data_IF_954643328025
#
_entry.id   IF_954643328025
#
_cell.length_a   1.000
_cell.length_b   1.000
_cell.length_c   1.000
_cell.angle_alpha   90.00
_cell.angle_beta   90.00
_cell.angle_gamma   90.00
#
_symmetry.space_group_name_H-M   'P 1'
#
loop_
_entity.id
_entity.type
_entity.pdbx_description
1 polymer ?
#
# COMPACT_ATOMS: atom_id res chain seq x y z
N UNK A 1 11.90 8.10 -3.15
CA UNK A 1 11.94 6.91 -1.85
C UNK A 1 10.68 6.36 -1.98
N UNK A 2 9.43 6.96 -1.82
CA UNK A 2 7.91 6.26 -1.87
C UNK A 2 8.12 5.48 -3.32
N UNK A 3 8.43 5.66 -4.58
CA UNK A 3 8.20 5.00 -5.61
C UNK A 3 9.11 3.44 -5.46
N UNK A 4 10.51 3.64 -5.08
CA UNK A 4 11.03 2.86 -4.31
C UNK A 4 10.47 1.70 -4.13
N UNK A 5 10.02 2.16 -2.42
CA UNK A 5 9.13 0.93 -1.50
C UNK A 5 8.19 0.63 -2.55
N UNK A 6 7.63 1.31 -3.22
CA UNK A 6 6.00 0.43 -4.01
C UNK A 6 6.70 -0.54 -4.89
N UNK A 7 7.76 -0.10 -5.33
CA UNK A 7 8.48 -1.00 -6.31
C UNK A 7 8.93 -2.03 -5.69
N UNK A 8 8.96 -2.21 -4.35
CA UNK A 8 9.98 -2.95 -3.75
C UNK A 8 8.84 -4.34 -3.18
N UNK A 9 7.58 -3.36 -2.82
CA UNK A 9 6.56 -4.19 -1.96
C UNK A 9 5.81 -5.22 -3.29
N UNK A 10 5.87 -4.58 -4.26
CA UNK A 10 5.20 -5.31 -5.94
C UNK A 10 6.53 -6.28 -5.97
N UNK A 11 7.66 -6.38 -5.96
CA UNK A 11 8.84 -7.02 -6.45
C UNK A 11 8.55 -8.56 -5.85
N UNK A 12 8.64 -8.53 -4.13
CA UNK A 12 8.39 -9.33 -3.02
C UNK A 12 6.75 -9.84 -3.28
N UNK A 13 5.95 -9.14 -3.56
CA UNK A 13 4.55 -9.81 -3.75
C UNK A 13 4.50 -10.51 -5.32
N UNK A 14 5.03 -10.12 -6.23
CA UNK A 14 5.22 -10.89 -7.40
C UNK A 14 5.72 -12.52 -6.86
N UNK A 15 7.10 -12.55 -6.40
CA UNK A 15 7.95 -13.26 -5.99
C UNK A 15 6.80 -14.59 -5.38
N UNK A 16 5.81 -14.02 -3.89
CA UNK A 16 5.13 -14.76 -3.33
C UNK A 16 3.71 -15.20 -4.51
N UNK A 17 3.26 -14.45 -5.28
CA UNK A 17 2.57 -15.18 -6.24
C UNK A 17 2.93 -15.95 -7.44
N UNK A 18 3.78 -15.88 -7.58
CA UNK A 18 4.55 -17.09 -8.97
C UNK A 18 4.82 -18.06 -7.89
N UNK A 19 5.06 -18.23 -7.16
CA UNK A 19 5.11 -19.85 -6.47
C UNK A 19 4.12 -20.04 -5.88
N UNK A 20 3.13 -19.12 -5.22
CA UNK A 20 1.82 -20.03 -5.24
C UNK A 20 1.00 -20.49 -6.17
N UNK A 21 1.42 -19.76 -7.61
CA UNK A 21 0.80 -20.06 -8.73
C UNK A 21 0.76 -21.83 -8.75
N UNK A 22 2.24 -22.29 -8.81
CA UNK A 22 2.46 -23.65 -8.72
C UNK A 22 1.35 -24.56 -7.90
N UNK A 23 0.11 -24.13 -6.61
CA UNK A 23 -0.52 -24.73 -6.08
C UNK A 23 -1.72 -24.57 -6.43
N UNK A 24 -2.20 -23.19 -7.64
CA UNK A 24 -3.36 -22.61 -7.80
C UNK A 24 -3.92 -23.08 -9.04
N UNK A 25 -2.45 -23.43 -9.95
CA UNK A 25 -3.23 -24.27 -11.66
C UNK A 25 -3.80 -25.74 -10.84
N UNK A 26 -4.91 -25.49 -11.30
CA UNK A 26 -6.27 -26.34 -11.28
C UNK A 26 -5.63 -27.68 -12.42
N UNK A 27 -4.90 -27.67 -13.26
CA UNK A 27 -4.29 -28.37 -13.97
C UNK A 27 -3.83 -29.73 -13.98
N UNK A 28 -3.90 -30.42 -12.16
CA UNK A 28 -3.90 -31.44 -11.48
C UNK A 28 -4.33 -32.34 -12.13
N UNK A 29 -5.17 -32.45 -13.46
CA UNK A 29 -6.09 -33.47 -13.86
C UNK A 29 -5.05 -34.79 -14.14
N UNK A 30 -4.29 -35.77 -13.05
CA UNK A 30 -3.72 -37.00 -13.61
C UNK A 30 -4.74 -37.77 -14.42
N UNK A 31 -4.26 -37.84 -15.98
CA UNK A 31 -5.22 -38.92 -16.93
C UNK A 31 -4.82 -40.15 -16.37
N UNK A 32 -6.10 -40.49 -15.53
CA UNK A 32 -6.36 -41.59 -15.60
C UNK A 32 -6.90 -41.79 -13.67
N UNK A 33 -6.83 -40.84 -13.36
CA UNK A 33 -7.23 -41.12 -11.84
C UNK A 33 -8.78 -40.24 -11.15
N UNK A 34 -9.66 -40.42 -11.36
CA UNK A 34 -10.70 -39.41 -10.72
C UNK A 34 -10.35 -39.82 -8.94
N UNK A 35 -10.26 -38.82 -8.31
CA UNK A 35 -10.35 -38.66 -7.20
C UNK A 35 -8.78 -38.87 -6.42
N UNK A 36 -7.84 -38.36 -7.36
CA UNK A 36 -6.87 -38.56 -7.02
C UNK A 36 -5.77 -37.70 -5.82
N UNK A 37 -6.42 -36.46 -6.84
CA UNK A 37 -5.60 -35.21 -6.45
C UNK A 37 -6.31 -34.79 -5.57
N UNK A 38 -8.02 -34.47 -5.64
CA UNK A 38 -8.42 -33.73 -4.40
C UNK A 38 -8.14 -34.82 -3.04
N UNK A 39 -7.95 -35.50 -2.94
CA UNK A 39 -7.39 -36.77 -1.93
C UNK A 39 -6.55 -36.25 -1.05
N UNK A 40 -5.25 -36.11 -2.34
CA UNK A 40 -4.44 -36.20 -1.76
C UNK A 40 -4.09 -34.50 -1.13
N UNK A 41 -4.68 -33.20 -1.80
CA UNK A 41 -4.45 -31.81 -1.58
C UNK A 41 -5.58 -31.88 -0.48
N UNK A 42 -6.27 -32.26 0.09
CA UNK A 42 -6.80 -32.45 1.04
C UNK A 42 -6.08 -32.60 2.61
N UNK A 43 -5.38 -33.98 2.17
CA UNK A 43 -4.05 -34.45 3.10
C UNK A 43 -2.98 -33.23 3.18
N UNK A 44 -2.96 -32.58 2.19
CA UNK A 44 -2.01 -31.68 2.54
C UNK A 44 -2.19 -30.27 3.33
N UNK A 45 -3.24 -29.65 2.79
CA UNK A 45 -3.82 -28.43 3.45
C UNK A 45 -5.23 -28.24 4.24
N UNK A 46 -5.88 -29.48 4.34
CA UNK A 46 -6.78 -29.91 5.48
C UNK A 46 -8.26 -28.90 4.95
N UNK A 47 -7.88 -28.70 3.70
CA UNK A 47 -9.33 -28.20 2.85
C UNK A 47 -9.39 -28.63 1.18
N UNK A 48 -10.68 -28.45 1.61
CA UNK A 48 -10.76 -28.96 -0.84
C UNK A 48 -9.95 -27.61 -1.71
N UNK A 49 -9.78 -28.37 -2.67
CA UNK A 49 -8.88 -27.24 -3.36
C UNK A 49 -10.10 -26.21 -3.77
N UNK A 50 -10.97 -26.92 -4.10
CA UNK A 50 -11.97 -25.04 -4.55
C UNK A 50 -12.41 -24.14 -3.61
N UNK A 51 -12.42 -24.63 -2.23
CA UNK A 51 -11.81 -23.11 -1.19
C UNK A 51 -10.83 -22.85 -0.76
N UNK A 52 -9.69 -23.65 -0.90
CA UNK A 52 -8.38 -23.39 -1.01
C UNK A 52 -8.34 -21.91 -2.20
N UNK A 53 -8.07 -22.64 -3.13
CA UNK A 53 -7.99 -21.69 -3.96
C UNK A 53 -8.84 -20.57 -4.15
N UNK A 54 -10.20 -20.65 -4.19
CA UNK A 54 -11.16 -19.34 -3.89
C UNK A 54 -10.79 -18.18 -3.19
N UNK A 55 -10.00 -18.99 -1.80
CA UNK A 55 -10.03 -17.71 -0.83
C UNK A 55 -8.43 -17.27 -1.06
N UNK A 56 -7.59 -18.27 -1.47
CA UNK A 56 -5.96 -17.50 -2.46
C UNK A 56 -6.10 -16.67 -3.06
N UNK A 57 -7.02 -16.83 -4.58
CA UNK A 57 -6.80 -16.11 -5.59
C UNK A 57 -7.60 -14.67 -5.12
N UNK A 58 -8.60 -14.47 -4.61
CA UNK A 58 -9.59 -13.31 -4.18
C UNK A 58 -8.57 -12.53 -3.10
N UNK A 59 -7.45 -13.33 -2.46
CA UNK A 59 -6.85 -12.40 -1.69
C UNK A 59 -5.30 -12.09 -2.20
N UNK A 60 -5.15 -12.68 -2.93
CA UNK A 60 -3.70 -12.30 -3.69
C UNK A 60 -4.43 -11.13 -4.70
N UNK A 61 -5.19 -11.39 -5.17
CA UNK A 61 -5.93 -9.92 -5.98
C UNK A 61 -6.19 -8.89 -4.99
N UNK A 62 -6.81 -8.80 -3.79
CA UNK A 62 -7.06 -7.73 -2.84
C UNK A 62 -5.47 -7.26 -2.28
N UNK A 63 -5.06 -7.76 -2.00
CA UNK A 63 -3.26 -7.68 -1.89
C UNK A 63 -2.66 -6.75 -2.70
N UNK A 64 -2.51 -7.32 -4.46
CA UNK A 64 -2.05 -6.91 -5.55
C UNK A 64 -2.47 -5.40 -5.41
N UNK A 65 -3.75 -5.06 -5.24
CA UNK A 65 -4.72 -3.84 -5.55
C UNK A 65 -4.55 -2.66 -4.35
N UNK A 66 -3.90 -3.40 -2.97
CA UNK A 66 -3.52 -2.88 -2.09
C UNK A 66 -2.31 -2.14 -2.30
N UNK A 67 -1.23 -2.98 -2.58
CA UNK A 67 0.38 -2.60 -2.77
C UNK A 67 0.64 -1.81 -4.18
N UNK A 68 -0.54 -2.33 -5.09
CA UNK A 68 0.06 -0.94 -6.34
C UNK A 68 -1.21 0.11 -6.40
N UNK A 69 -1.73 0.87 -5.33
CA UNK A 69 -2.43 1.75 -5.20
C UNK A 69 -1.48 2.82 -4.44
N UNK A 70 -1.61 4.09 -5.18
CA UNK A 70 -0.72 5.56 -5.18
C UNK A 70 -0.84 5.83 -3.67
N UNK A 71 -2.26 5.80 -3.42
CA UNK A 71 -2.56 6.13 -2.03
C UNK A 71 -2.15 4.72 -0.83
N UNK A 72 -1.37 4.29 -0.47
CA UNK A 72 -0.99 3.47 0.21
C UNK A 72 -1.35 3.45 1.80
N UNK A 73 -2.23 1.96 2.11
CA UNK A 73 -3.01 2.06 3.25
C UNK A 73 -2.46 0.56 3.79
N UNK A 74 -1.71 0.68 5.07
CA UNK A 74 -1.31 -0.46 5.19
C UNK A 74 -1.98 -1.58 6.33
N UNK A 75 -3.07 -0.93 6.91
CA UNK A 75 -4.22 -1.95 7.56
C UNK A 75 -5.06 -2.77 6.22
N UNK A 76 -5.22 -2.74 5.09
CA UNK A 76 -5.50 -2.76 4.31
C UNK A 76 -5.21 -4.02 3.88
N UNK A 77 -3.84 -3.53 3.46
CA UNK A 77 -2.62 -4.53 2.66
C UNK A 77 -2.59 -5.33 3.96
N UNK A 78 -2.34 -5.22 4.92
CA UNK A 78 -2.51 -6.75 6.49
C UNK A 78 -3.57 -7.27 6.33
N UNK A 79 -4.58 -6.96 6.24
CA UNK A 79 -5.85 -7.47 6.60
C UNK A 79 -5.38 -8.93 5.47
N UNK A 80 -5.74 -8.34 3.88
CA UNK A 80 -5.62 -9.34 2.97
C UNK A 80 -3.91 -10.67 3.45
N UNK A 81 -3.28 -9.87 3.51
CA UNK A 81 -2.14 -10.54 4.06
C UNK A 81 -1.85 -11.58 5.16
N UNK A 82 -3.07 -10.84 6.31
CA UNK A 82 -2.74 -12.24 7.61
C UNK A 82 -3.94 -13.09 6.80
N UNK A 83 -4.76 -13.18 5.96
CA UNK A 83 -5.91 -14.23 5.52
C UNK A 83 -5.00 -15.12 4.92
N UNK A 84 -4.08 -14.70 4.09
CA UNK A 84 -3.19 -15.63 3.19
C UNK A 84 -2.11 -16.37 4.28
N UNK A 85 -1.64 -15.08 4.95
CA UNK A 85 -0.88 -16.07 5.72
C UNK A 85 -1.35 -17.16 6.75
N UNK A 86 -2.42 -17.05 7.07
CA UNK A 86 -3.16 -17.82 8.10
C UNK A 86 -2.68 -19.39 7.15
N UNK A 87 -3.46 -19.37 6.18
CA UNK A 87 -3.84 -20.74 5.31
C UNK A 87 -2.34 -21.03 4.84
N UNK A 88 -1.33 -20.58 4.44
CA UNK A 88 -0.05 -20.93 4.08
C UNK A 88 0.50 -21.48 5.08
N UNK A 89 0.02 -21.02 6.59
CA UNK A 89 0.80 -21.35 7.85
C UNK A 89 -0.05 -22.77 8.26
N UNK A 90 -1.29 -22.97 8.03
CA UNK A 90 -2.07 -24.14 7.99
C UNK A 90 -1.65 -25.67 7.36
N UNK A 91 -1.13 -24.97 5.81
CA UNK A 91 -0.39 -25.92 5.13
C UNK A 91 1.25 -26.40 5.28
N UNK A 92 2.43 -24.89 6.08
CA UNK A 92 3.58 -25.23 7.06
C UNK A 92 3.52 -26.06 8.20
N UNK A 93 2.58 -26.06 9.09
CA UNK A 93 1.79 -26.93 9.98
C UNK A 93 1.37 -27.94 10.00
N UNK A 94 1.11 -28.26 8.88
CA UNK A 94 0.34 -29.43 8.41
C UNK A 94 1.37 -30.72 8.54
N UNK A 95 1.43 -30.82 10.29
CA UNK A 95 2.49 -32.57 9.81
C UNK A 95 2.01 -33.53 9.12
N UNK A 96 2.72 -33.98 7.69
CA UNK A 96 2.38 -34.90 7.32
C UNK A 96 2.57 -35.99 8.05
N UNK A 97 1.89 -36.48 9.00
CA UNK A 97 1.18 -37.66 9.75
C UNK A 97 0.79 -39.04 9.50
N UNK A 98 1.30 -39.46 8.53
CA UNK A 98 1.03 -41.07 7.61
C UNK A 98 2.30 -41.28 7.21
N UNK A 99 3.12 -42.43 8.32
CA UNK A 99 4.80 -42.77 7.78
C UNK A 99 5.04 -43.37 6.22
N UNK A 100 3.25 -43.76 5.88
CA UNK A 100 3.88 -44.64 4.68
C UNK A 100 2.83 -43.84 3.37
N UNK A 101 2.51 -42.80 3.38
CA UNK A 101 1.49 -41.91 2.55
C UNK A 101 2.27 -41.00 2.14
N UNK A 102 3.21 -40.46 3.17
CA UNK A 102 3.58 -39.34 3.15
C UNK A 102 5.29 -38.91 2.04
N UNK A 103 5.78 -40.13 2.08
CA UNK A 103 6.78 -40.37 1.37
C UNK A 103 6.12 -40.62 -0.39
N UNK A 104 5.37 -41.14 -0.87
CA UNK A 104 4.43 -41.11 -2.04
C UNK A 104 3.66 -39.60 -2.62
N UNK A 105 3.26 -39.22 -1.65
CA UNK A 105 2.50 -37.93 -1.62
C UNK A 105 3.31 -36.40 -2.30
N UNK A 106 5.17 -36.54 -1.21
CA UNK A 106 5.96 -36.17 -1.48
C UNK A 106 6.58 -35.66 -2.87
N UNK A 107 6.29 -37.66 -3.40
CA UNK A 107 7.12 -37.50 -4.58
C UNK A 107 6.31 -37.12 -5.63
N UNK A 108 5.00 -37.56 -5.49
CA UNK A 108 4.15 -36.82 -6.57
C UNK A 108 4.19 -35.20 -6.53
N UNK A 109 4.09 -34.31 -5.33
CA UNK A 109 4.41 -33.04 -5.15
C UNK A 109 4.99 -32.90 -6.14
N UNK A 110 6.75 -33.43 -5.86
CA UNK A 110 8.27 -33.11 -6.30
C UNK A 110 7.80 -33.22 -7.96
N UNK A 111 7.35 -34.12 -8.34
CA UNK A 111 7.16 -34.56 -9.88
C UNK A 111 5.99 -33.34 -10.17
N UNK A 112 5.25 -33.57 -10.27
CA UNK A 112 4.21 -32.18 -10.26
C UNK A 112 4.98 -30.75 -10.15
N UNK A 113 5.44 -30.47 -9.34
CA UNK A 113 6.07 -29.06 -9.23
C UNK A 113 7.37 -28.65 -9.65
N UNK A 114 7.76 -30.12 -9.65
CA UNK A 114 9.54 -30.09 -10.05
C UNK A 114 10.36 -29.51 -8.69
N UNK A 115 9.70 -29.34 -7.22
CA UNK A 115 10.08 -28.72 -6.38
C UNK A 115 9.79 -29.91 -5.10
N UNK A 116 10.84 -29.62 -4.35
CA UNK A 116 10.79 -30.61 -3.43
C UNK A 116 9.86 -30.24 -2.31
N UNK A 117 9.08 -30.49 -1.36
CA UNK A 117 8.09 -30.22 -0.64
C UNK A 117 8.95 -28.78 0.71
N UNK A 118 9.78 -30.05 0.92
CA UNK A 118 10.85 -29.03 1.96
C UNK A 118 11.40 -27.53 1.50
N UNK A 119 11.72 -27.57 0.49
CA UNK A 119 12.51 -26.43 -0.85
C UNK A 119 10.74 -25.32 -0.53
N UNK A 120 10.21 -25.68 -1.01
CA UNK A 120 8.79 -25.00 -1.43
C UNK A 120 8.45 -24.17 -0.36
N UNK A 121 8.25 -25.16 0.88
CA UNK A 121 8.03 -24.22 2.55
C UNK A 121 8.49 -23.52 3.02
N UNK A 122 9.78 -23.67 2.97
CA UNK A 122 11.22 -22.64 3.15
C UNK A 122 11.14 -21.38 1.70
N UNK A 123 11.22 -21.60 0.72
CA UNK A 123 10.97 -20.79 0.01
C UNK A 123 9.59 -19.74 -0.25
N UNK A 124 8.71 -20.33 0.83
CA UNK A 124 7.10 -19.40 0.67
C UNK A 124 7.52 -18.76 1.79
N UNK A 125 7.87 -19.54 2.94
CA UNK A 125 7.88 -18.57 4.03
C UNK A 125 8.96 -17.24 3.84
N UNK A 126 10.12 -17.46 2.88
CA UNK A 126 10.78 -15.87 3.06
C UNK A 126 9.70 -15.32 1.94
N UNK A 127 9.11 -15.61 1.02
CA UNK A 127 8.69 -14.75 0.16
C UNK A 127 7.34 -14.09 1.07
N UNK A 128 6.77 -14.77 2.27
CA UNK A 128 5.99 -14.36 3.25
C UNK A 128 7.01 -13.05 4.20
N UNK A 129 7.73 -13.51 4.37
CA UNK A 129 8.59 -12.49 4.97
C UNK A 129 9.21 -11.72 4.21
N UNK A 130 9.48 -11.70 3.39
CA UNK A 130 9.89 -10.17 2.38
C UNK A 130 8.74 -9.44 2.00
N UNK A 131 7.76 -10.03 1.62
CA UNK A 131 6.22 -9.26 1.39
C UNK A 131 5.95 -8.63 2.75
N UNK A 132 5.96 -9.17 4.25
CA UNK A 132 5.58 -8.69 5.41
C UNK A 132 6.68 -7.11 5.98
N UNK A 133 7.90 -7.41 5.54
CA UNK A 133 9.21 -7.13 5.62
C UNK A 133 8.49 -5.51 4.49
N UNK A 134 8.47 -5.66 3.38
CA UNK A 134 8.28 -4.88 1.99
C UNK A 134 7.22 -3.82 2.61
N UNK A 135 6.00 -4.37 3.00
CA UNK A 135 4.65 -3.19 3.67
C UNK A 135 5.28 -2.70 4.71
N UNK A 136 6.11 -3.24 5.71
CA UNK A 136 6.88 -2.17 7.13
C UNK A 136 7.51 -0.95 6.06
N UNK A 137 8.30 -1.72 5.68
CA UNK A 137 9.49 -0.10 5.14
C UNK A 137 8.37 0.31 4.04
N UNK A 138 7.62 0.24 3.37
CA UNK A 138 6.58 0.88 2.53
C UNK A 138 6.03 2.06 3.90
N UNK A 139 5.19 1.33 4.57
CA UNK A 139 4.98 2.31 5.59
C UNK A 139 5.27 3.52 6.47
N UNK A 140 7.08 2.99 6.89
CA UNK A 140 7.67 3.81 7.42
C UNK A 140 8.12 5.20 6.69
N UNK A 141 8.48 4.92 5.50
CA UNK A 141 8.24 6.05 4.68
C UNK A 141 7.49 6.72 4.19
N UNK A 142 6.36 6.43 3.87
CA UNK A 142 5.10 7.35 3.90
C UNK A 142 4.57 8.00 5.70
N UNK A 143 5.30 7.18 6.72
CA UNK A 143 5.08 8.17 7.85
C UNK A 143 6.16 9.42 7.49
N UNK A 144 7.28 8.76 7.66
CA UNK A 144 8.57 9.89 7.06
C UNK A 144 8.21 11.03 6.72
N UNK A 145 7.60 10.97 5.09
CA UNK A 145 7.77 12.05 3.77
C UNK A 145 5.83 12.86 4.77
N UNK A 146 5.18 12.05 5.43
CA UNK A 146 3.88 12.89 6.17
C UNK A 146 4.76 13.81 7.62
N UNK A 147 5.42 13.83 7.81
CA UNK A 147 5.67 14.11 9.22
C UNK A 147 7.09 15.70 8.56
N UNK A 148 8.10 14.91 7.80
CA UNK A 148 8.52 16.01 6.97
C UNK A 148 7.83 17.17 6.62
N UNK A 149 6.54 16.88 5.80
CA UNK A 149 5.56 17.71 5.25
C UNK A 149 4.78 18.68 5.92
N UNK A 150 4.36 17.67 7.37
CA UNK A 150 4.12 18.94 8.43
C UNK A 150 5.16 19.98 8.72
N UNK A 151 6.27 19.54 8.93
CA UNK A 151 7.13 20.20 9.78
C UNK A 151 7.51 21.27 8.68
N UNK A 152 7.45 21.26 7.70
CA UNK A 152 7.47 22.38 6.87
C UNK A 152 6.23 23.46 6.89
N UNK A 153 5.16 22.55 6.95
CA UNK A 153 3.79 23.81 6.80
C UNK A 153 4.00 24.31 8.01
N UNK A 154 4.41 23.74 8.93
CA UNK A 154 4.50 24.39 10.64
C UNK A 154 4.97 26.10 10.63
N UNK A 155 6.86 25.50 9.48
CA UNK A 155 7.71 26.74 9.58
C UNK A 155 6.98 27.90 8.79
N UNK A 156 6.56 27.69 7.69
CA UNK A 156 5.79 28.78 6.77
C UNK A 156 4.96 29.35 7.27
N UNK A 157 4.16 28.67 8.37
CA UNK A 157 2.76 29.39 9.31
C UNK A 157 3.66 30.54 10.32
N UNK A 158 4.58 29.99 10.57
CA UNK A 158 5.33 30.56 11.76
C UNK A 158 6.14 32.08 11.31
N UNK A 159 7.04 32.05 10.22
CA UNK A 159 7.52 32.57 9.81
C UNK A 159 6.07 34.06 8.88
N UNK A 160 5.27 33.82 8.33
CA UNK A 160 4.36 34.78 8.36
C UNK A 160 3.69 35.49 9.67
N UNK A 161 3.49 35.14 10.23
CA UNK A 161 3.10 36.02 11.31
C UNK A 161 3.98 36.80 11.89
N UNK A 162 5.52 36.74 12.08
CA UNK A 162 6.55 37.82 12.34
C UNK A 162 6.84 38.24 11.33
N UNK A 163 6.82 38.37 9.71
CA UNK A 163 7.11 39.16 8.66
C UNK A 163 5.17 40.11 8.72
N UNK A 164 4.12 39.41 9.22
CA UNK A 164 2.80 40.67 9.18
C UNK A 164 3.46 41.93 10.04
N UNK A 165 3.94 41.46 11.33
CA UNK A 165 4.24 42.42 12.36
C UNK A 165 5.13 43.21 12.38
N UNK A 166 6.46 43.14 11.50
CA UNK A 166 7.50 43.83 10.67
C UNK A 166 6.99 44.98 10.29
N UNK A 167 5.96 44.64 8.68
CA UNK A 167 5.18 45.39 7.73
C UNK A 167 4.42 46.93 8.44
N UNK A 168 3.01 45.90 9.87
CA UNK A 168 2.48 47.18 10.19
C UNK A 168 3.19 48.24 10.97
N UNK A 169 4.26 48.24 11.55
CA UNK A 169 5.33 48.84 12.27
C UNK A 169 5.43 49.99 11.04
N UNK A 170 6.27 49.64 10.05
CA UNK A 170 6.70 50.74 8.92
C UNK A 170 5.43 51.69 8.19
N UNK A 171 4.45 51.02 7.97
CA UNK A 171 3.47 51.71 7.37
C UNK A 171 2.60 52.69 8.67
N UNK A 172 2.68 53.30 9.26
CA UNK A 172 2.67 54.84 9.70
C UNK A 172 2.52 55.81 8.71
N UNK A 173 1.93 55.81 7.40
CA UNK A 173 1.57 56.74 6.84
C UNK A 173 1.25 58.11 7.50
N UNK A 174 2.10 59.21 7.80
CA UNK A 174 1.75 60.19 8.22
C UNK A 174 1.17 61.36 7.49
N UNK A 175 -0.72 61.24 7.34
CA UNK A 175 -1.25 62.23 6.94
C UNK A 175 -1.58 63.07 7.87
N UNK A 176 -0.76 64.20 7.47
CA UNK A 176 -0.94 64.87 8.31
C UNK A 176 -1.61 66.29 7.15
N UNK A 177 -3.24 65.86 8.58
CA UNK A 177 -4.11 66.50 8.58
C UNK A 177 -4.07 68.33 8.36
N UNK A 178 -4.22 68.81 7.01
CA UNK A 178 -4.35 70.05 6.76
C UNK A 178 -5.28 70.83 7.27
N UNK A 179 -5.57 71.81 8.01
CA UNK A 179 -6.48 72.51 8.82
C UNK A 179 -7.82 73.21 8.09
N UNK A 180 -9.06 73.15 8.27
CA UNK A 180 -10.17 73.58 7.78
C UNK A 180 -9.83 75.14 7.39
N UNK A 181 -10.42 75.87 6.58
CA UNK A 181 -10.95 77.31 6.19
C UNK A 181 -11.98 77.22 5.44
N UNK A 182 -13.17 77.98 6.32
CA UNK A 182 -14.00 78.36 6.21
C UNK A 182 -13.83 79.81 5.78
N UNK A 183 -14.15 80.26 4.61
CA UNK A 183 -14.84 81.69 4.58
C UNK A 183 -15.91 81.97 3.09
N UNK A 184 -17.08 82.43 2.85
CA UNK A 184 -17.60 82.47 2.17
C UNK A 184 -17.20 83.71 1.47
N UNK A 185 -17.37 84.16 0.09
CA UNK A 185 -18.37 85.35 -0.46
C UNK A 185 -18.44 85.20 -1.67
N UNK A 186 -19.47 85.78 -1.91
CA UNK A 186 -20.43 85.93 -2.81
C UNK A 186 -19.56 86.11 -4.20
N UNK A 187 -20.19 86.03 -5.51
CA UNK A 187 -20.49 87.02 -6.80
C UNK A 187 -19.61 87.28 -7.91
N UNK A 188 -20.43 86.65 -9.23
CA UNK A 188 -20.89 87.49 -9.98
C UNK A 188 -19.85 86.56 -11.61
N UNK A 189 -20.81 86.70 -12.51
CA UNK A 189 -20.72 86.27 -13.94
C UNK A 189 -19.66 86.83 -14.81
N UNK A 190 -18.92 85.87 -16.11
CA UNK A 190 -18.46 86.46 -16.87
C UNK A 190 -18.94 85.04 -17.87
N UNK A 191 -19.69 85.50 -19.28
CA UNK A 191 -19.62 84.43 -20.31
C UNK A 191 -18.73 84.01 -21.44
N UNK A 192 -18.70 83.08 -21.62
CA UNK A 192 -19.11 82.94 -23.42
C UNK A 192 -17.90 81.30 -24.01
N UNK A 193 -18.54 80.58 -24.46
CA UNK A 193 -18.78 80.19 -25.89
C UNK A 193 -17.65 80.43 -26.63
N UNK A 194 -17.43 78.73 -27.19
CA UNK A 194 -17.03 78.40 -28.44
C UNK A 194 -17.10 77.14 -28.34
N UNK A 195 -18.19 76.00 -29.11
CA UNK A 195 -18.51 75.81 -30.01
C UNK A 195 -19.94 74.64 -30.35
#
# INVERSE_FOLDING_TARGET
>A
MQHKASESCMKSFRLLHSHLKVLLINDLERPGSEGGYERDFMSFFVQDVQTFTGIMLLNLDQLEKQLDKEEFQEDRSMAAFWVINKHIQMFIDSQFTCDYDNQMIKKYFAEYTGIEVKQFRETLLQHMGNVKKSVAERTSHKRHYEHRMNERQMQSKEGKVDSTKALDASLVVIECNAIESENSNSEHAFNKSVK
#
